data_IF_239704532347
#
_entry.id   IF_239704532347
#
_cell.length_a   1.000
_cell.length_b   1.000
_cell.length_c   1.000
_cell.angle_alpha   90.00
_cell.angle_beta   90.00
_cell.angle_gamma   90.00
#
_symmetry.space_group_name_H-M   'P 1'
#
loop_
_entity.id
_entity.type
_entity.pdbx_description
1 polymer ?
#
# COMPACT_ATOMS: atom_id res chain seq x y z
N UNK A 1 3.43 -11.50 -3.95
CA UNK A 1 2.16 -11.07 -5.08
C UNK A 1 2.19 -10.45 -5.90
N UNK A 2 2.31 -9.70 -6.09
CA UNK A 2 2.56 -8.17 -7.20
C UNK A 2 3.53 -8.79 -8.94
N UNK A 3 4.38 -9.86 -8.21
CA UNK A 3 5.16 -10.21 -9.40
C UNK A 3 4.58 -11.78 -9.58
N UNK A 4 4.35 -12.44 -8.63
CA UNK A 4 3.40 -13.62 -9.17
C UNK A 4 1.87 -13.49 -9.62
N UNK A 5 1.47 -12.06 -9.36
CA UNK A 5 -0.22 -12.04 -10.02
C UNK A 5 0.19 -11.59 -11.45
N UNK A 6 1.36 -11.68 -11.95
CA UNK A 6 1.56 -11.35 -13.16
C UNK A 6 2.00 -12.24 -13.96
N UNK A 7 2.22 -13.33 -13.39
CA UNK A 7 2.75 -14.62 -14.25
C UNK A 7 4.53 -14.96 -13.96
N UNK A 8 4.82 -14.27 -13.12
CA UNK A 8 6.47 -14.64 -12.72
C UNK A 8 6.30 -15.86 -11.79
N UNK A 9 7.05 -17.16 -12.02
CA UNK A 9 7.00 -17.72 -11.29
C UNK A 9 7.74 -17.76 -9.60
N UNK A 10 7.32 -17.23 -8.62
CA UNK A 10 7.62 -17.43 -7.21
C UNK A 10 8.07 -18.33 -6.13
N UNK A 11 9.67 -18.60 -5.37
CA UNK A 11 9.73 -19.30 -4.98
C UNK A 11 9.81 -18.59 -3.18
N UNK A 12 9.58 -18.97 -2.42
CA UNK A 12 9.53 -18.55 -1.06
C UNK A 12 10.31 -19.17 -0.11
N UNK A 13 11.15 -18.47 0.51
CA UNK A 13 12.23 -19.71 1.22
C UNK A 13 12.04 -19.21 2.91
N UNK A 14 11.83 -19.88 3.27
CA UNK A 14 11.95 -19.22 4.89
C UNK A 14 12.34 -19.94 6.29
N UNK A 15 12.98 -19.33 7.27
CA UNK A 15 13.53 -20.32 8.36
C UNK A 15 12.70 -20.88 8.75
N UNK A 16 12.88 -21.96 9.27
CA UNK A 16 11.93 -22.94 10.62
C UNK A 16 11.97 -21.85 11.86
N UNK A 17 12.98 -21.34 12.00
CA UNK A 17 13.26 -20.44 13.47
C UNK A 17 12.37 -19.28 13.87
N UNK A 18 12.19 -18.77 12.24
CA UNK A 18 11.47 -17.40 12.05
C UNK A 18 10.02 -17.50 11.83
N UNK A 19 9.21 -18.35 12.42
CA UNK A 19 7.87 -18.22 12.26
C UNK A 19 6.91 -17.54 13.04
N UNK A 20 6.92 -16.68 12.89
CA UNK A 20 5.54 -15.53 13.58
C UNK A 20 4.21 -16.33 13.30
N UNK A 21 3.58 -16.29 14.37
CA UNK A 21 2.21 -16.76 14.63
C UNK A 21 0.89 -15.97 13.15
N UNK A 22 1.22 -15.05 12.75
CA UNK A 22 0.62 -14.23 12.16
C UNK A 22 0.95 -14.54 10.67
N UNK A 23 2.09 -15.34 10.10
CA UNK A 23 1.84 -16.32 9.06
C UNK A 23 1.00 -17.43 8.75
N UNK A 24 0.15 -17.66 9.52
CA UNK A 24 -1.09 -19.05 9.76
C UNK A 24 -2.05 -18.22 9.32
N UNK A 25 -2.21 -16.82 9.41
CA UNK A 25 -3.62 -16.56 9.34
C UNK A 25 -4.14 -15.82 7.91
N UNK A 26 -5.29 -15.69 7.59
CA UNK A 26 -5.90 -15.33 6.20
C UNK A 26 -4.77 -14.46 5.38
N UNK A 27 -4.67 -13.08 6.44
CA UNK A 27 -3.49 -12.67 5.08
C UNK A 27 -2.16 -12.64 4.79
N UNK A 28 -1.64 -14.01 5.25
CA UNK A 28 -0.54 -14.79 4.60
C UNK A 28 -0.60 -15.46 3.27
N UNK A 29 -2.23 -16.10 3.02
CA UNK A 29 -2.67 -16.60 1.96
C UNK A 29 -2.74 -15.20 0.75
N UNK A 30 -3.55 -14.44 1.16
CA UNK A 30 -3.30 -13.29 0.27
C UNK A 30 -2.04 -12.62 -0.42
N UNK A 31 -1.14 -12.58 0.98
CA UNK A 31 0.43 -12.05 0.35
C UNK A 31 1.22 -13.03 -0.34
N UNK A 32 0.87 -14.49 0.00
CA UNK A 32 1.79 -15.51 -0.87
C UNK A 32 0.70 -16.29 -1.68
N UNK A 33 0.26 -15.84 -2.11
CA UNK A 33 -1.13 -16.07 -2.96
C UNK A 33 0.39 -16.35 -4.55
N UNK A 34 0.14 -17.82 -5.04
CA UNK A 34 0.66 -17.68 -6.18
C UNK A 34 1.81 -18.01 -6.37
N UNK A 35 2.56 -18.48 -4.93
CA UNK A 35 3.64 -18.45 -4.28
C UNK A 35 4.21 -20.12 -4.37
N UNK A 36 5.37 -20.52 -4.53
CA UNK A 36 5.61 -21.90 -3.87
C UNK A 36 6.01 -21.74 -2.65
N UNK A 37 6.28 -22.31 -1.65
CA UNK A 37 6.91 -21.86 0.10
C UNK A 37 8.03 -22.96 0.20
N UNK A 38 9.25 -22.85 0.79
CA UNK A 38 9.76 -23.74 1.07
C UNK A 38 10.43 -23.70 2.29
N UNK A 39 10.73 -24.55 3.27
CA UNK A 39 11.21 -24.43 4.75
C UNK A 39 12.47 -24.82 4.84
N UNK A 40 13.50 -23.81 4.82
CA UNK A 40 15.14 -23.97 4.97
C UNK A 40 15.67 -23.78 5.89
N UNK A 41 16.21 -24.42 6.59
CA UNK A 41 17.55 -24.19 8.17
C UNK A 41 18.79 -23.78 7.26
N UNK A 42 18.97 -22.74 7.24
CA UNK A 42 20.43 -22.19 6.63
C UNK A 42 21.21 -22.43 7.65
N UNK A 43 21.40 -22.31 9.03
CA UNK A 43 22.06 -23.09 10.21
C UNK A 43 22.98 -24.42 9.99
N UNK A 44 22.47 -24.91 9.18
CA UNK A 44 23.45 -26.01 8.83
C UNK A 44 23.88 -26.14 7.92
N UNK A 45 25.06 -26.67 6.74
CA UNK A 45 25.82 -26.84 5.54
C UNK A 45 25.09 -27.18 4.82
N UNK A 46 23.82 -28.22 4.85
CA UNK A 46 22.72 -29.08 4.46
C UNK A 46 21.73 -27.95 3.58
N UNK A 47 21.45 -27.22 4.32
CA UNK A 47 20.38 -26.20 4.23
C UNK A 47 21.12 -25.30 3.40
N UNK A 48 22.40 -24.50 3.70
CA UNK A 48 23.21 -23.55 2.75
C UNK A 48 22.95 -23.98 1.48
N UNK A 49 23.06 -25.21 1.23
CA UNK A 49 23.54 -26.22 -0.38
C UNK A 49 22.25 -26.21 -0.74
N UNK A 50 21.06 -26.09 -0.66
CA UNK A 50 19.60 -26.31 -0.78
C UNK A 50 19.06 -25.06 -1.47
N UNK A 51 19.72 -23.58 0.03
CA UNK A 51 19.21 -22.20 -0.58
C UNK A 51 20.41 -22.12 -1.97
N UNK A 52 21.45 -21.96 -1.98
CA UNK A 52 22.36 -22.31 -3.03
C UNK A 52 21.45 -22.82 -4.22
N UNK A 53 21.36 -24.14 -4.15
CA UNK A 53 20.45 -24.80 -5.55
C UNK A 53 19.66 -23.83 -5.58
N UNK A 54 18.77 -23.36 -5.02
CA UNK A 54 17.74 -22.62 -5.26
C UNK A 54 17.87 -21.40 -6.38
N UNK A 55 19.05 -20.72 -5.75
CA UNK A 55 19.52 -19.19 -6.33
C UNK A 55 20.15 -19.88 -7.57
N UNK A 56 20.70 -20.98 -8.43
CA UNK A 56 21.52 -21.19 -9.67
C UNK A 56 20.70 -20.43 -10.64
N UNK A 57 19.57 -20.95 -10.72
CA UNK A 57 18.10 -20.97 -11.79
C UNK A 57 17.68 -20.02 -11.57
N UNK A 58 17.38 -19.22 -10.56
CA UNK A 58 16.65 -17.41 -10.51
C UNK A 58 17.18 -16.47 -11.40
N UNK A 59 16.31 -15.85 -11.75
CA UNK A 59 16.08 -15.01 -12.90
C UNK A 59 16.57 -13.23 -12.12
N UNK A 60 15.75 -13.37 -10.12
CA UNK A 60 15.95 -12.27 -9.89
C UNK A 60 15.45 -12.99 -8.45
N UNK A 61 16.69 -12.68 -7.26
CA UNK A 61 16.63 -12.77 -6.10
C UNK A 61 16.21 -11.83 -5.20
N UNK A 62 15.16 -11.44 -4.18
CA UNK A 62 14.98 -10.91 -3.87
C UNK A 62 15.39 -10.92 -1.69
N UNK A 63 15.74 -10.19 -1.49
CA UNK A 63 16.14 -10.47 0.10
C UNK A 63 15.43 -9.05 1.06
N UNK A 64 15.16 -10.29 2.22
CA UNK A 64 14.83 -9.37 3.22
C UNK A 64 16.04 -8.15 4.15
N UNK A 65 16.74 -8.27 4.32
CA UNK A 65 18.16 -7.61 4.88
C UNK A 65 19.35 -7.02 3.82
N UNK A 66 20.09 -6.35 4.73
CA UNK A 66 21.35 -5.85 3.74
C UNK A 66 21.96 -6.90 3.21
N UNK A 67 22.61 -6.53 1.76
CA UNK A 67 23.44 -7.34 0.98
C UNK A 67 24.57 -7.61 2.00
N UNK A 68 25.20 -7.36 2.46
CA UNK A 68 26.29 -7.51 3.63
C UNK A 68 26.11 -8.59 4.50
N UNK A 69 24.68 -9.00 5.03
CA UNK A 69 24.23 -10.31 5.87
C UNK A 69 24.06 -11.41 5.05
N UNK A 70 24.30 -11.41 4.05
CA UNK A 70 24.37 -12.84 2.36
C UNK A 70 25.73 -12.84 2.02
N UNK A 71 26.31 -12.22 2.48
CA UNK A 71 28.50 -12.27 2.51
C UNK A 71 28.71 -13.83 3.36
N UNK A 72 28.45 -14.05 4.27
CA UNK A 72 28.56 -15.12 5.05
C UNK A 72 27.53 -16.55 5.06
N UNK A 73 27.24 -16.24 3.51
CA UNK A 73 26.37 -17.32 2.72
C UNK A 73 27.08 -17.67 2.00
N UNK A 74 27.58 -16.78 1.15
CA UNK A 74 28.34 -16.89 -0.26
C UNK A 74 26.90 -16.44 -1.06
N UNK A 75 26.23 -16.32 -0.29
CA UNK A 75 24.81 -15.29 -1.31
C UNK A 75 25.18 -14.07 -1.81
N UNK A 76 25.83 -12.83 -1.69
CA UNK A 76 26.26 -12.03 -2.28
C UNK A 76 25.98 -12.02 -4.02
N UNK A 77 25.69 -10.42 -4.01
CA UNK A 77 25.57 -10.30 -5.59
C UNK A 77 26.89 -10.68 -6.39
N UNK A 78 28.01 -10.10 -6.01
CA UNK A 78 29.30 -10.87 -6.20
C UNK A 78 30.09 -12.01 -6.45
N UNK A 79 29.09 -12.75 -5.53
CA UNK A 79 29.26 -14.33 -5.16
C UNK A 79 28.63 -14.96 -6.48
N UNK A 80 27.26 -14.81 -6.68
CA UNK A 80 26.14 -15.53 -6.94
C UNK A 80 27.04 -15.01 -8.99
N UNK A 81 26.87 -13.39 -9.50
CA UNK A 81 26.74 -13.08 -10.51
C UNK A 81 27.88 -13.25 -10.86
N UNK A 82 28.95 -14.53 -10.58
CA UNK A 82 30.01 -15.22 -11.53
C UNK A 82 29.47 -16.36 -12.40
N UNK A 83 28.65 -16.58 -11.70
CA UNK A 83 27.99 -17.95 -12.53
C UNK A 83 27.06 -17.89 -13.01
N UNK A 84 26.48 -16.40 -12.89
CA UNK A 84 25.14 -16.08 -13.38
C UNK A 84 24.50 -14.64 -13.83
N UNK A 85 25.68 -14.08 -14.38
CA UNK A 85 25.85 -12.41 -14.73
C UNK A 85 24.26 -11.72 -15.43
N UNK A 86 23.88 -12.37 -15.45
CA UNK A 86 22.22 -12.08 -15.84
C UNK A 86 21.13 -11.85 -14.39
N UNK A 87 22.17 -11.99 -13.70
CA UNK A 87 21.16 -12.44 -12.21
C UNK A 87 20.77 -11.04 -11.55
N UNK A 88 19.51 -10.65 -11.60
CA UNK A 88 19.19 -9.61 -10.19
C UNK A 88 18.94 -9.98 -8.87
N UNK A 89 20.01 -8.96 -8.07
CA UNK A 89 19.35 -9.13 -6.69
C UNK A 89 18.62 -7.79 -5.94
N UNK A 90 17.70 -7.94 -5.60
CA UNK A 90 17.15 -7.26 -5.00
C UNK A 90 17.07 -7.23 -3.07
N UNK A 91 17.43 -6.23 -2.17
CA UNK A 91 17.60 -6.21 -1.06
C UNK A 91 16.57 -4.87 -0.62
N UNK A 92 15.87 -5.66 0.36
CA UNK A 92 14.51 -4.70 1.35
C UNK A 92 15.47 -4.39 2.56
N UNK A 93 16.33 -3.40 3.01
CA UNK A 93 16.38 -3.55 4.68
C UNK A 93 15.33 -2.24 4.96
N UNK A 94 15.70 -2.29 6.41
CA UNK A 94 14.51 -1.16 6.96
C UNK A 94 15.14 -0.15 6.92
N UNK A 95 16.53 0.24 6.81
CA UNK A 95 17.53 1.55 6.91
C UNK A 95 18.53 1.52 5.66
N UNK A 96 18.88 2.68 4.96
CA UNK A 96 19.96 2.31 4.24
C UNK A 96 21.31 2.29 4.84
N UNK A 97 22.24 1.85 3.99
CA UNK A 97 23.22 1.21 5.10
C UNK A 97 24.01 2.91 5.41
N UNK A 98 24.86 2.51 6.40
CA UNK A 98 25.52 4.11 6.91
C UNK A 98 24.54 4.98 7.20
N UNK A 99 23.25 4.63 7.83
CA UNK A 99 22.12 5.27 8.78
C UNK A 99 22.43 4.77 10.24
N UNK A 100 22.02 5.60 11.51
CA UNK A 100 22.17 5.57 12.22
C UNK A 100 20.81 4.37 12.81
N UNK A 101 20.07 4.38 12.22
CA UNK A 101 19.27 2.76 12.61
C UNK A 101 19.66 1.43 11.37
N UNK A 102 20.29 1.44 10.72
CA UNK A 102 21.15 0.29 9.82
C UNK A 102 20.85 -0.90 10.22
N UNK A 103 21.13 -1.23 11.33
CA UNK A 103 20.70 -2.54 11.88
C UNK A 103 19.30 -2.82 12.58
N UNK A 104 18.66 -1.67 12.27
CA UNK A 104 16.95 -2.19 12.73
C UNK A 104 16.37 -2.97 11.64
N UNK A 105 15.61 -3.79 12.02
CA UNK A 105 14.81 -4.47 11.12
C UNK A 105 13.82 -3.76 10.52
N UNK A 106 13.35 -4.17 8.83
CA UNK A 106 12.42 -3.97 8.53
C UNK A 106 10.63 -4.08 9.06
N UNK A 107 11.09 -3.57 10.27
CA UNK A 107 9.34 -3.71 10.90
C UNK A 107 8.69 -2.55 10.21
N UNK A 108 7.04 -2.71 10.30
CA UNK A 108 6.31 -1.82 10.16
C UNK A 108 6.21 -0.39 10.46
N UNK A 109 6.42 -1.13 11.91
CA UNK A 109 6.16 0.24 12.76
C UNK A 109 7.11 1.48 13.02
N UNK A 110 8.16 0.31 12.91
CA UNK A 110 9.71 0.97 13.44
C UNK A 110 10.09 1.86 12.38
N UNK A 111 9.54 1.45 11.10
CA UNK A 111 10.26 2.35 9.77
C UNK A 111 9.56 3.79 9.71
N UNK A 112 7.64 3.23 10.14
CA UNK A 112 6.77 4.41 9.84
C UNK A 112 6.89 5.14 11.07
N UNK A 113 7.26 4.64 12.28
CA UNK A 113 7.61 5.87 13.30
C UNK A 113 8.92 6.47 12.88
N UNK A 114 9.68 5.96 12.53
CA UNK A 114 10.87 6.97 11.91
C UNK A 114 10.74 7.92 10.85
N UNK A 115 10.04 7.71 9.88
CA UNK A 115 9.55 8.01 8.56
C UNK A 115 8.15 9.28 8.56
N UNK A 116 7.90 9.54 10.32
CA UNK A 116 7.22 10.84 11.04
C UNK A 116 5.61 10.23 10.44
N UNK A 117 5.42 9.26 9.74
CA UNK A 117 3.84 8.98 9.31
C UNK A 117 2.95 9.13 10.30
N UNK A 118 3.25 8.63 11.58
CA UNK A 118 2.16 8.75 12.46
C UNK A 118 2.41 10.11 13.75
N UNK A 119 2.68 10.86 13.22
CA UNK A 119 2.49 12.10 13.55
C UNK A 119 1.94 13.26 12.58
N UNK A 120 1.89 12.87 11.14
CA UNK A 120 1.62 13.48 10.04
C UNK A 120 -0.21 12.91 10.15
N UNK A 121 -0.99 14.32 10.77
CA UNK A 121 -2.67 14.66 10.74
C UNK A 121 -2.87 15.71 9.60
N UNK A 122 -3.03 15.33 7.97
CA UNK A 122 -3.21 15.83 7.12
C UNK A 122 -4.43 17.13 7.88
N UNK A 123 -5.75 16.97 7.70
CA UNK A 123 -6.61 17.29 8.27
C UNK A 123 -6.77 18.05 9.79
N UNK A 124 -6.29 17.67 10.77
CA UNK A 124 -5.98 18.03 12.08
C UNK A 124 -7.78 17.94 12.72
N UNK A 125 -8.26 17.93 12.02
CA UNK A 125 -9.36 17.21 12.44
C UNK A 125 -10.59 16.16 12.17
N UNK A 126 -9.74 14.92 12.67
CA UNK A 126 -10.43 13.69 12.45
C UNK A 126 -10.55 13.65 13.86
N UNK A 127 -11.95 13.36 14.36
CA UNK A 127 -12.41 13.37 15.68
C UNK A 127 -11.51 12.10 16.33
N UNK A 128 -10.91 11.22 15.44
CA UNK A 128 -10.96 9.90 15.92
C UNK A 128 -8.73 9.61 16.17
N UNK A 129 -8.70 10.60 16.25
CA UNK A 129 -6.94 11.08 16.67
C UNK A 129 -7.21 11.62 18.13
N UNK A 130 -6.77 11.27 18.94
CA UNK A 130 -6.54 11.20 20.46
C UNK A 130 -5.27 12.77 19.93
N UNK A 131 -4.49 13.19 21.16
CA UNK A 131 -3.51 14.04 21.24
C UNK A 131 -2.05 13.08 21.39
N UNK A 132 -1.81 12.76 19.81
CA UNK A 132 -0.31 11.85 20.10
C UNK A 132 -0.39 11.27 18.87
N UNK A 133 0.58 10.24 18.12
CA UNK A 133 0.97 9.33 17.73
C UNK A 133 -0.55 8.22 17.04
N UNK A 134 -1.08 8.14 15.91
CA UNK A 134 -2.20 7.00 15.59
C UNK A 134 -2.02 5.93 14.97
N UNK A 135 -1.46 4.78 15.29
CA UNK A 135 -1.10 3.71 14.36
C UNK A 135 -2.04 3.83 13.08
N UNK A 136 -1.59 3.95 11.85
CA UNK A 136 -2.29 3.60 10.71
C UNK A 136 -3.09 2.08 10.56
N UNK A 137 -3.98 2.04 10.27
CA UNK A 137 -4.52 0.38 10.07
C UNK A 137 -3.70 -0.27 8.88
N UNK A 138 -2.95 0.23 8.08
CA UNK A 138 -2.34 0.23 6.65
C UNK A 138 -1.14 0.25 6.60
N UNK A 139 -0.29 -0.97 6.21
CA UNK A 139 1.37 -1.56 6.08
C UNK A 139 2.08 -0.44 4.79
N UNK A 140 2.00 1.24 5.50
CA UNK A 140 2.42 1.91 3.88
C UNK A 140 4.01 1.50 4.10
N UNK A 141 4.67 1.13 4.86
CA UNK A 141 6.22 1.23 4.32
C UNK A 141 6.37 0.06 4.07
N UNK A 142 5.75 -1.62 4.01
CA UNK A 142 5.93 -2.15 3.33
C UNK A 142 5.29 -1.95 2.20
N UNK A 143 4.48 -1.53 2.20
CA UNK A 143 3.32 -1.77 0.60
C UNK A 143 4.17 -0.54 -0.10
N UNK A 144 4.97 0.69 0.13
CA UNK A 144 5.40 1.41 -1.20
C UNK A 144 7.14 0.74 -1.26
N UNK A 145 7.24 -0.15 -0.40
CA UNK A 145 8.59 -0.99 -0.62
C UNK A 145 8.34 -2.22 -1.40
N UNK A 146 7.22 -2.59 -1.30
CA UNK A 146 6.93 -3.98 -2.05
C UNK A 146 6.29 -2.75 -3.75
N UNK A 147 5.87 -1.97 -3.68
CA UNK A 147 5.70 -1.85 -5.08
C UNK A 147 6.94 -0.73 -5.89
N UNK A 148 7.64 -0.14 -5.15
CA UNK A 148 9.20 0.04 -5.34
C UNK A 148 10.03 -0.92 -6.10
N UNK A 149 10.16 -1.99 -5.01
CA UNK A 149 10.87 -2.99 -5.14
C UNK A 149 10.91 -3.98 -7.03
N UNK A 150 9.24 -3.68 -6.95
CA UNK A 150 8.50 -4.87 -8.09
C UNK A 150 8.88 -3.47 -9.36
N UNK A 151 8.76 -2.45 -9.26
CA UNK A 151 8.61 -1.68 -10.67
C UNK A 151 10.19 -1.66 -11.08
N UNK A 152 11.45 -1.66 -9.64
CA UNK A 152 13.30 -1.70 -9.70
C UNK A 152 13.23 -3.22 -10.37
N UNK A 153 12.64 -3.83 -9.86
CA UNK A 153 12.68 -5.55 -10.77
C UNK A 153 12.39 -5.28 -12.33
N UNK A 154 11.11 -5.21 -12.59
CA UNK A 154 10.64 -4.79 -14.20
C UNK A 154 12.04 -3.99 -14.86
N UNK A 155 12.41 -2.43 -14.21
CA UNK A 155 12.87 -1.74 -14.99
C UNK A 155 14.72 -2.88 -15.32
N UNK A 156 15.12 -3.44 -14.14
CA UNK A 156 16.36 -4.33 -14.00
C UNK A 156 16.39 -5.55 -15.26
N UNK A 157 14.88 -5.96 -15.64
CA UNK A 157 14.80 -7.38 -16.72
C UNK A 157 14.76 -6.66 -17.71
N UNK A 158 14.21 -5.07 -18.02
CA UNK A 158 14.15 -4.57 -19.57
C UNK A 158 15.66 -4.15 -19.38
N UNK A 159 16.27 -3.57 -18.32
CA UNK A 159 17.85 -3.40 -19.01
C UNK A 159 18.79 -5.19 -19.48
N UNK A 160 18.44 -6.23 -18.61
CA UNK A 160 19.18 -6.83 -18.40
C UNK A 160 18.86 -7.65 -20.19
N UNK A 161 17.31 -7.43 -20.39
CA UNK A 161 17.01 -7.73 -21.98
C UNK A 161 18.18 -6.64 -22.84
N UNK A 162 18.54 -5.87 -23.08
CA UNK A 162 19.38 -4.92 -23.74
C UNK A 162 20.95 -5.15 -23.69
N UNK A 163 21.08 -5.67 -22.60
CA UNK A 163 22.56 -5.53 -22.22
C UNK A 163 23.20 -6.38 -21.48
N UNK A 164 22.03 -7.70 -21.58
CA UNK A 164 22.71 -9.23 -20.72
C UNK A 164 23.56 -9.26 -19.55
N UNK A 165 23.35 -7.91 -18.90
CA UNK A 165 23.71 -7.95 -17.77
C UNK A 165 22.60 -7.60 -16.14
N UNK A 166 22.82 -8.45 -15.36
CA UNK A 166 22.16 -8.49 -14.00
C UNK A 166 22.56 -6.80 -13.22
N UNK A 167 21.79 -7.29 -12.41
CA UNK A 167 21.79 -5.36 -11.50
C UNK A 167 21.77 -5.78 -10.19
N UNK A 168 22.75 -5.54 -9.02
CA UNK A 168 22.18 -5.84 -7.50
C UNK A 168 21.61 -4.09 -7.25
N UNK A 169 20.39 -4.52 -6.58
CA UNK A 169 19.36 -3.19 -6.25
C UNK A 169 19.20 -3.41 -5.13
N UNK A 170 19.31 -1.75 -3.77
CA UNK A 170 18.87 -1.90 -2.61
C UNK A 170 17.58 -1.09 -2.63
N UNK A 171 16.05 -1.12 -1.90
CA UNK A 171 15.68 -0.60 -1.67
C UNK A 171 15.36 -0.19 -0.36
N UNK A 172 15.71 0.23 0.63
CA UNK A 172 15.21 0.12 2.24
C UNK A 172 13.64 1.09 2.05
N UNK A 173 13.17 0.02 3.37
CA UNK A 173 11.82 0.43 3.36
C UNK A 173 11.93 1.60 4.16
N UNK A 174 12.60 2.25 4.79
CA UNK A 174 12.20 3.65 5.49
C UNK A 174 12.40 4.82 3.73
N UNK A 175 13.43 4.75 2.92
CA UNK A 175 13.06 5.37 1.67
C UNK A 175 11.82 5.27 0.90
N UNK A 176 11.62 4.23 0.75
CA UNK A 176 10.55 4.19 -0.14
C UNK A 176 9.25 4.56 0.67
N UNK A 177 9.03 4.75 1.87
CA UNK A 177 7.99 4.98 2.79
C UNK A 177 8.27 6.72 2.65
N UNK A 178 8.93 7.17 2.70
CA UNK A 178 9.93 8.64 2.68
C UNK A 178 9.04 9.05 1.29
N UNK A 179 9.68 8.05 0.16
CA UNK A 179 9.11 8.94 -0.93
C UNK A 179 8.10 8.48 -0.98
N UNK A 180 6.95 7.98 -0.92
CA UNK A 180 5.51 7.48 -0.73
C UNK A 180 5.21 9.30 0.21
N UNK A 181 5.60 9.35 1.41
CA UNK A 181 5.01 10.59 1.64
C UNK A 181 4.76 11.92 0.84
N UNK A 182 5.68 12.33 -0.36
CA UNK A 182 5.85 13.10 -0.79
C UNK A 182 5.90 14.70 -0.55
N UNK A 183 4.56 15.45 -0.95
CA UNK A 183 4.76 16.36 -0.88
C UNK A 183 4.45 16.97 0.57
N UNK A 184 3.86 16.28 1.93
CA UNK A 184 4.10 16.00 2.97
C UNK A 184 5.93 16.54 3.67
N UNK A 185 6.52 16.36 2.66
CA UNK A 185 8.16 16.49 3.17
C UNK A 185 8.72 17.82 2.79
N UNK A 186 7.86 18.07 2.27
CA UNK A 186 8.48 19.88 1.53
C UNK A 186 8.07 20.47 2.35
N UNK A 187 9.79 21.50 2.88
CA UNK A 187 9.99 22.69 3.55
C UNK A 187 10.65 23.76 2.94
N UNK A 188 10.77 24.88 2.98
CA UNK A 188 11.12 26.04 1.99
C UNK A 188 10.90 27.01 2.84
N UNK A 189 12.05 28.01 2.71
CA UNK A 189 12.10 29.20 3.75
C UNK A 189 11.36 30.24 3.96
N UNK A 190 10.64 30.84 2.78
CA UNK A 190 9.33 31.23 3.24
C UNK A 190 7.79 30.73 3.73
N UNK A 191 7.62 30.42 4.82
CA UNK A 191 6.77 30.36 5.31
C UNK A 191 5.83 30.31 5.07
N UNK A 192 4.76 29.43 4.48
CA UNK A 192 3.52 29.89 4.00
C UNK A 192 2.48 29.58 5.86
N UNK A 193 1.91 30.32 5.77
CA UNK A 193 0.85 30.35 7.06
C UNK A 193 -0.04 29.65 6.46
N UNK A 194 -0.22 28.26 7.15
CA UNK A 194 -1.00 27.35 6.79
C UNK A 194 -0.50 26.36 5.69
N UNK A 195 -0.77 25.36 5.69
CA UNK A 195 -0.55 24.29 4.98
C UNK A 195 -1.89 23.23 5.03
N UNK A 196 -3.44 24.08 4.71
CA UNK A 196 -4.22 23.40 4.58
C UNK A 196 -4.33 22.84 3.15
N UNK A 197 -4.23 21.66 2.97
CA UNK A 197 -4.55 21.42 1.60
C UNK A 197 -5.74 21.01 0.93
N UNK A 198 -6.65 22.07 1.13
CA UNK A 198 -7.95 22.20 0.41
C UNK A 198 -8.81 23.46 1.59
N UNK A 199 -10.12 23.53 1.67
CA UNK A 199 -10.93 24.30 1.74
C UNK A 199 -11.86 23.66 2.83
N UNK A 200 -11.66 24.28 4.37
CA UNK A 200 -11.96 24.44 5.19
C UNK A 200 -13.40 23.85 5.68
N UNK A 201 -14.06 24.28 5.08
CA UNK A 201 -15.65 23.87 4.89
C UNK A 201 -15.90 22.85 3.73
N UNK A 202 -15.40 23.00 2.28
CA UNK A 202 -16.29 22.41 1.59
C UNK A 202 -15.38 20.95 0.89
N UNK A 203 -14.23 21.07 1.60
CA UNK A 203 -13.48 19.75 1.13
C UNK A 203 -12.80 19.14 3.04
N UNK A 204 -13.72 18.34 3.51
CA UNK A 204 -13.64 17.40 4.42
C UNK A 204 -14.57 15.99 4.75
N UNK A 205 -14.79 15.48 6.02
CA UNK A 205 -15.91 14.82 6.44
C UNK A 205 -16.90 15.56 7.25
N UNK A 206 -18.33 14.85 6.73
CA UNK A 206 -19.24 15.20 7.28
C UNK A 206 -20.35 13.89 8.09
N UNK A 207 -20.98 14.33 9.49
CA UNK A 207 -21.75 12.86 9.78
C UNK A 207 -22.65 13.36 9.31
N UNK A 208 -23.85 12.02 8.88
CA UNK A 208 -25.45 12.14 7.64
C UNK A 208 -26.16 11.89 9.12
N UNK A 209 -27.38 11.84 8.60
CA UNK A 209 -28.71 11.51 9.39
C UNK A 209 -28.32 10.57 10.24
N UNK A 210 -27.91 10.01 9.64
CA UNK A 210 -27.49 8.08 9.91
C UNK A 210 -26.69 7.56 11.05
N UNK A 211 -25.91 8.91 11.22
CA UNK A 211 -24.72 8.79 11.83
C UNK A 211 -23.47 7.99 11.39
N UNK A 212 -23.76 7.98 9.82
CA UNK A 212 -22.19 7.89 8.72
C UNK A 212 -22.02 8.63 8.19
N UNK A 213 -20.95 8.45 7.79
CA UNK A 213 -19.82 9.93 7.15
C UNK A 213 -19.54 9.87 5.66
N UNK A 214 -19.42 10.81 5.33
CA UNK A 214 -19.70 11.33 4.30
C UNK A 214 -18.12 12.49 3.42
N UNK A 215 -16.89 12.11 2.80
CA UNK A 215 -16.53 12.58 2.29
C UNK A 215 -16.98 13.90 1.25
N UNK A 216 -16.32 14.68 1.39
CA UNK A 216 -16.77 15.65 0.22
C UNK A 216 -15.59 16.62 -0.36
N UNK A 217 -15.13 16.73 -1.44
CA UNK A 217 -14.51 17.72 -2.38
C UNK A 217 -15.14 18.78 -3.12
N UNK A 218 -16.04 19.55 -2.41
CA UNK A 218 -16.51 20.25 -3.63
C UNK A 218 -16.05 22.04 -3.90
N UNK A 219 -14.73 22.07 -4.13
CA UNK A 219 -13.91 23.20 -3.79
C UNK A 219 -14.06 23.85 -4.79
N UNK A 220 -14.10 23.28 -6.21
CA UNK A 220 -13.90 24.23 -7.41
C UNK A 220 -15.66 24.90 -7.53
N UNK A 221 -15.66 25.98 -8.02
CA UNK A 221 -16.61 26.42 -8.42
C UNK A 221 -18.16 25.61 -9.43
N UNK A 222 -17.55 24.88 -9.90
CA UNK A 222 -18.43 23.91 -10.90
C UNK A 222 -18.88 22.53 -10.55
N UNK A 223 -18.00 22.30 -9.11
CA UNK A 223 -19.27 21.32 -8.04
C UNK A 223 -19.35 22.07 -7.45
N UNK A 224 -19.44 23.21 -6.32
CA UNK A 224 -20.11 24.46 -5.93
C UNK A 224 -21.60 24.65 -6.13
N UNK A 225 -21.61 25.04 -7.20
CA UNK A 225 -22.82 26.01 -7.59
C UNK A 225 -23.96 24.48 -7.53
N UNK A 226 -24.02 23.75 -8.19
CA UNK A 226 -24.68 22.57 -8.40
C UNK A 226 -25.22 22.28 -7.05
N UNK A 227 -23.68 21.85 -5.94
CA UNK A 227 -24.64 21.81 -5.19
C UNK A 227 -25.32 22.53 -3.77
N UNK A 228 -24.78 23.64 -4.14
CA UNK A 228 -25.54 25.23 -3.28
C UNK A 228 -27.25 25.31 -4.02
N UNK A 229 -27.61 24.77 -5.43
CA UNK A 229 -28.93 25.01 -5.94
C UNK A 229 -29.01 24.14 -5.49
N UNK A 230 -28.87 23.28 -4.85
CA UNK A 230 -29.68 21.49 -4.84
C UNK A 230 -29.70 21.75 -3.29
N UNK A 231 -29.52 22.74 -2.30
CA UNK A 231 -29.82 22.59 -0.91
C UNK A 231 -30.73 24.04 -0.83
N UNK A 232 -31.02 24.73 -2.15
CA UNK A 232 -31.46 26.45 -1.82
C UNK A 232 -30.80 27.11 -1.47
N UNK A 233 -29.35 27.31 -1.64
CA UNK A 233 -28.32 28.37 -0.72
C UNK A 233 -27.08 28.90 -2.02
N UNK A 234 -27.86 29.40 -3.16
CA UNK A 234 -26.75 29.78 -4.31
C UNK A 234 -26.22 30.72 -3.62
N UNK A 235 -26.67 31.47 -2.74
CA UNK A 235 -26.03 33.23 -1.90
C UNK A 235 -24.78 32.58 -1.16
N UNK A 236 -24.66 31.48 -0.72
CA UNK A 236 -23.10 31.05 -0.34
C UNK A 236 -22.03 30.82 -1.08
N UNK A 237 -22.29 30.88 -2.54
CA UNK A 237 -21.20 30.90 -3.60
C UNK A 237 -19.97 31.59 -2.93
N UNK A 238 -20.28 32.85 -3.15
CA UNK A 238 -19.18 33.84 -2.78
C UNK A 238 -18.64 34.12 -1.49
N UNK A 239 -19.30 33.91 -0.29
CA UNK A 239 -18.61 33.96 0.89
C UNK A 239 -17.54 32.76 1.04
N UNK A 240 -17.78 31.36 0.33
CA UNK A 240 -16.87 30.19 0.77
C UNK A 240 -15.77 30.13 -0.82
N UNK A 241 -15.97 31.39 -1.88
CA UNK A 241 -15.08 30.77 -2.26
C UNK A 241 -13.35 32.03 -2.13
N UNK A 242 -13.87 32.47 -0.82
CA UNK A 242 -12.14 33.62 -0.23
C UNK A 242 -12.07 32.38 0.80
N UNK A 243 -11.47 31.67 0.44
CA UNK A 243 -10.73 30.97 1.14
C UNK A 243 -10.07 31.41 2.57
N UNK A 244 -9.35 32.70 1.91
CA UNK A 244 -8.49 33.72 2.75
C UNK A 244 -8.96 34.25 3.99
N UNK A 245 -10.26 34.66 3.65
CA UNK A 245 -11.20 35.43 4.87
C UNK A 245 -11.37 34.36 5.21
N UNK A 246 -11.41 33.06 5.20
CA UNK A 246 -12.69 32.07 6.17
C UNK A 246 -11.55 31.81 7.45
N UNK A 247 -10.36 31.61 6.72
CA UNK A 247 -9.40 31.25 7.40
C UNK A 247 -8.66 31.98 8.34
N UNK A 248 -8.87 33.27 7.71
CA UNK A 248 -8.80 34.38 8.81
C UNK A 248 -9.82 34.88 9.94
N UNK A 249 -10.50 34.47 10.23
CA UNK A 249 -11.58 34.36 11.11
C UNK A 249 -12.33 33.27 11.38
N UNK A 250 -11.61 32.65 12.73
CA UNK A 250 -12.36 30.94 13.15
C UNK A 250 -13.26 31.29 13.62
N UNK A 251 -14.42 32.46 14.07
CA UNK A 251 -15.82 32.55 14.12
C UNK A 251 -16.90 32.60 13.09
N UNK A 252 -15.86 33.18 11.61
CA UNK A 252 -16.68 32.68 10.38
C UNK A 252 -16.83 31.23 10.12
N UNK A 253 -15.73 30.71 10.22
CA UNK A 253 -14.84 29.31 9.64
C UNK A 253 -16.25 27.93 10.92
N UNK A 254 -16.28 28.80 12.11
CA UNK A 254 -16.97 27.73 13.08
C UNK A 254 -18.71 27.63 12.59
N UNK A 255 -19.10 28.91 12.21
CA UNK A 255 -20.51 29.53 11.91
C UNK A 255 -20.36 28.56 10.54
N UNK A 256 -19.76 28.45 9.23
CA UNK A 256 -19.92 27.97 8.23
C UNK A 256 -20.46 26.22 8.84
N UNK A 257 -19.04 25.84 9.39
CA UNK A 257 -18.50 24.42 9.66
C UNK A 257 -20.06 23.93 10.15
N UNK A 258 -20.55 25.10 10.91
CA UNK A 258 -21.77 24.16 11.95
C UNK A 258 -23.22 23.98 10.80
N UNK A 259 -23.35 25.21 9.37
CA UNK A 259 -24.10 25.20 8.91
C UNK A 259 -24.01 24.25 7.79
N UNK A 260 -22.84 23.81 7.33
CA UNK A 260 -22.76 22.35 6.64
C UNK A 260 -22.95 21.32 7.05
N UNK A 261 -22.98 21.22 8.59
CA UNK A 261 -22.39 19.78 9.44
C UNK A 261 -24.36 20.09 9.73
N UNK A 262 -25.13 21.16 10.00
CA UNK A 262 -26.84 20.91 9.32
C UNK A 262 -27.40 20.59 8.13
N UNK A 263 -26.64 21.21 7.08
CA UNK A 263 -27.01 20.20 5.87
C UNK A 263 -26.81 19.29 5.67
N UNK A 264 -25.91 18.60 5.57
CA UNK A 264 -25.44 16.75 6.03
C UNK A 264 -26.20 16.35 6.67
N UNK A 265 -26.80 16.40 7.93
CA UNK A 265 -27.82 16.25 8.95
C UNK A 265 -28.71 16.00 8.45
N UNK A 266 -29.80 16.04 7.03
CA UNK A 266 -31.06 16.37 6.58
C UNK A 266 -31.07 15.02 5.75
N UNK A 267 -29.84 14.58 5.83
CA UNK A 267 -29.86 13.11 4.62
C UNK A 267 -29.23 12.29 4.94
N UNK A 268 -29.78 10.93 4.93
CA UNK A 268 -28.66 9.80 4.98
C UNK A 268 -27.26 10.33 4.27
N UNK A 269 -26.36 9.55 4.32
CA UNK A 269 -24.71 9.55 3.77
C UNK A 269 -25.30 8.57 2.01
N UNK A 270 -26.39 7.53 2.18
CA UNK A 270 -26.35 7.24 0.99
C UNK A 270 -27.18 8.16 0.25
N UNK A 271 -27.96 8.67 0.65
CA UNK A 271 -28.95 9.89 0.15
C UNK A 271 -28.41 11.05 -0.40
N UNK A 272 -27.02 11.29 0.36
CA UNK A 272 -26.47 12.46 -0.22
C UNK A 272 -25.52 12.09 -1.33
N UNK A 273 -24.86 10.72 -1.05
CA UNK A 273 -24.11 9.90 -1.58
C UNK A 273 -24.85 10.09 -3.69
N UNK A 274 -25.90 9.68 -3.79
CA UNK A 274 -26.75 9.42 -4.65
C UNK A 274 -27.03 10.70 -5.50
N UNK A 275 -27.26 11.97 -4.93
CA UNK A 275 -27.46 13.35 -5.09
C UNK A 275 -25.87 13.40 -5.71
N UNK A 276 -24.78 13.50 -4.95
CA UNK A 276 -23.67 13.91 -5.83
C UNK A 276 -23.37 13.07 -6.69
N UNK A 277 -23.78 11.83 -7.29
CA UNK A 277 -23.32 11.28 -8.16
C UNK A 277 -24.12 11.30 -9.55
N UNK A 278 -25.51 11.50 -9.34
CA UNK A 278 -26.28 12.37 -10.31
C UNK A 278 -26.07 13.84 -10.68
N UNK A 279 -25.77 14.44 -9.54
CA UNK A 279 -24.89 16.10 -10.01
C UNK A 279 -23.57 15.93 -10.44
N UNK A 280 -22.40 14.79 -10.51
CA UNK A 280 -21.22 13.91 -11.27
C UNK A 280 -20.38 15.30 -10.23
N UNK A 281 -20.68 15.23 -9.14
CA UNK A 281 -20.00 16.01 -7.65
C UNK A 281 -18.96 14.97 -6.86
N UNK A 282 -17.74 15.43 -6.61
CA UNK A 282 -17.19 14.59 -5.79
C UNK A 282 -17.55 14.33 -4.61
N UNK A 283 -18.52 13.58 -3.87
CA UNK A 283 -18.52 13.33 -2.71
C UNK A 283 -19.33 11.55 -2.60
N UNK A 284 -18.59 10.56 -1.75
CA UNK A 284 -18.92 9.22 -1.42
C UNK A 284 -18.70 9.26 0.46
N UNK A 285 -19.67 8.43 0.51
CA UNK A 285 -19.96 7.63 1.92
C UNK A 285 -19.01 6.54 2.29
N UNK A 286 -18.75 6.83 3.50
CA UNK A 286 -17.59 6.28 3.85
C UNK A 286 -17.90 5.06 4.24
N UNK A 287 -17.41 3.59 3.65
CA UNK A 287 -17.92 2.44 3.77
C UNK A 287 -17.32 1.51 4.80
N UNK A 288 -17.83 0.86 4.96
CA UNK A 288 -16.58 -0.30 5.71
C UNK A 288 -15.89 -0.88 5.25
N UNK A 289 -14.60 -2.12 5.39
CA UNK A 289 -14.24 -3.25 4.29
C UNK A 289 -15.42 -4.37 4.26
N UNK A 290 -16.22 -4.65 4.79
CA UNK A 290 -17.03 -5.50 4.34
C UNK A 290 -18.10 -5.11 3.64
N UNK A 291 -18.52 -3.54 3.73
CA UNK A 291 -19.52 -3.11 2.72
C UNK A 291 -18.80 -2.94 1.03
N UNK A 292 -17.92 -2.72 1.26
CA UNK A 292 -16.67 -2.73 -0.02
C UNK A 292 -16.41 -3.95 -0.57
N UNK A 293 -16.18 -5.00 0.00
CA UNK A 293 -15.67 -6.00 -0.36
C UNK A 293 -17.31 -6.91 -0.67
N UNK A 294 -18.51 -6.65 -0.13
CA UNK A 294 -19.50 -7.15 -0.95
C UNK A 294 -20.48 -5.82 -2.11
N UNK A 295 -19.88 -4.94 -2.36
CA UNK A 295 -20.35 -4.13 -3.50
C UNK A 295 -20.37 -4.64 -4.79
N UNK A 296 -21.11 -4.14 -5.29
CA UNK A 296 -21.74 -5.18 -6.75
C UNK A 296 -20.38 -4.20 -7.96
N UNK A 297 -19.86 -3.14 -7.77
CA UNK A 297 -18.86 -2.46 -7.74
C UNK A 297 -17.46 -3.45 -7.96
N UNK A 298 -16.67 -3.73 -7.03
CA UNK A 298 -16.22 -4.02 -6.11
C UNK A 298 -15.76 -5.93 -7.27
N UNK A 299 -16.77 -6.32 -7.22
CA UNK A 299 -17.28 -7.90 -7.78
C UNK A 299 -17.05 -7.62 -8.98
N UNK A 300 -17.89 -6.86 -9.55
CA UNK A 300 -17.70 -7.37 -11.15
C UNK A 300 -16.24 -5.95 -11.80
N UNK A 301 -16.15 -5.13 -11.27
CA UNK A 301 -14.58 -4.63 -11.25
C UNK A 301 -13.60 -5.50 -11.12
N UNK A 302 -13.67 -6.86 -10.34
CA UNK A 302 -12.67 -7.51 -10.08
C UNK A 302 -11.33 -7.10 -8.95
N UNK A 303 -12.30 -5.94 -8.56
CA UNK A 303 -11.02 -5.69 -7.31
C UNK A 303 -11.21 -6.63 -6.07
N UNK A 304 -11.84 -7.03 -5.95
CA UNK A 304 -12.81 -8.25 -4.74
C UNK A 304 -12.63 -9.17 -5.77
N UNK A 305 -12.13 -10.58 -5.36
CA UNK A 305 -12.41 -12.05 -6.29
C UNK A 305 -12.55 -12.76 -4.70
N UNK A 306 -13.59 -13.93 -4.64
CA UNK A 306 -13.55 -14.95 -3.79
C UNK A 306 -12.96 -16.44 -4.21
N UNK A 307 -11.76 -17.06 -3.33
CA UNK A 307 -11.34 -17.72 -3.50
C UNK A 307 -11.85 -18.82 -2.21
N UNK A 308 -11.78 -20.17 -2.97
CA UNK A 308 -12.54 -21.46 -2.06
C UNK A 308 -10.83 -21.77 -1.56
N UNK A 309 -10.79 -20.92 -0.44
CA UNK A 309 -9.42 -21.93 0.58
C UNK A 309 -9.81 -22.55 1.72
N UNK A 310 -8.61 -24.00 1.55
CA UNK A 310 -8.68 -24.99 2.10
C UNK A 310 -8.62 -25.29 3.50
N UNK A 311 -7.83 -23.85 3.89
CA UNK A 311 -8.53 -23.78 5.77
C UNK A 311 -9.15 -22.61 5.90
N UNK A 312 -9.58 -22.02 5.11
CA UNK A 312 -10.40 -20.82 6.00
C UNK A 312 -12.07 -20.61 4.80
N UNK A 313 -11.90 -21.40 3.95
CA UNK A 313 -12.96 -21.75 3.44
C UNK A 313 -13.19 -20.92 2.04
N UNK A 314 -14.11 -20.15 1.54
CA UNK A 314 -14.55 -19.27 0.94
C UNK A 314 -14.32 -17.49 1.46
N UNK A 315 -13.10 -17.30 1.15
CA UNK A 315 -12.51 -16.12 1.19
C UNK A 315 -12.61 -15.17 -0.05
N UNK A 316 -13.24 -13.59 0.23
CA UNK A 316 -13.07 -12.51 -0.51
C UNK A 316 -11.60 -12.01 0.41
N UNK A 317 -10.92 -11.14 -1.04
CA UNK A 317 -9.62 -11.13 -1.03
C UNK A 317 -9.78 -9.95 -2.12
N UNK A 318 -8.22 -9.15 -2.52
CA UNK A 318 -8.18 -7.89 -3.50
C UNK A 318 -7.85 -8.74 -4.74
N UNK A 319 -8.02 -8.47 -5.94
CA UNK A 319 -7.80 -9.36 -6.86
C UNK A 319 -6.61 -8.92 -7.61
N UNK A 320 -6.54 -8.92 -8.75
CA UNK A 320 -5.35 -8.63 -9.48
C UNK A 320 -5.48 -6.75 -10.09
N UNK A 321 -4.35 -6.04 -9.50
CA UNK A 321 -4.21 -4.44 -9.50
C UNK A 321 -4.06 -4.26 -11.30
N UNK A 322 -3.21 -4.93 -11.79
CA UNK A 322 -3.00 -4.45 -13.39
C UNK A 322 -3.45 -5.69 -14.28
N UNK A 323 -3.72 -5.30 -15.08
CA UNK A 323 -4.82 -6.00 -16.37
C UNK A 323 -4.19 -5.55 -17.76
N UNK A 324 -3.43 -6.81 -18.20
CA UNK A 324 -2.65 -6.12 -19.80
C UNK A 324 -4.05 -6.54 -20.81
N UNK A 325 -4.40 -5.54 -21.01
CA UNK A 325 -5.38 -5.91 -22.34
C UNK A 325 -4.82 -6.85 -23.68
N UNK A 326 -3.77 -6.70 -24.08
CA UNK A 326 -3.38 -7.57 -25.48
C UNK A 326 -2.55 -9.50 -25.11
N UNK A 327 -2.92 -9.34 -23.55
CA UNK A 327 -2.36 -10.88 -23.27
C UNK A 327 -4.23 -11.41 -23.05
N UNK A 328 -4.14 -12.70 -23.86
CA UNK A 328 -5.40 -13.74 -23.43
C UNK A 328 -4.75 -14.50 -21.86
N UNK A 329 -4.71 -13.54 -20.74
CA UNK A 329 -4.65 -13.96 -20.05
C UNK A 329 -5.55 -15.30 -19.36
N UNK A 330 -5.56 -16.32 -20.51
CA UNK A 330 -6.13 -17.19 -19.77
C UNK A 330 -6.66 -17.53 -18.58
N UNK A 331 -7.59 -17.65 -17.90
CA UNK A 331 -7.74 -17.00 -16.42
C UNK A 331 -6.79 -17.58 -15.64
N UNK A 332 -6.18 -17.01 -15.61
CA UNK A 332 -4.66 -17.28 -14.60
C UNK A 332 -5.57 -17.55 -13.36
N UNK A 333 -6.61 -18.49 -12.59
CA UNK A 333 -6.22 -18.57 -11.46
C UNK A 333 -5.40 -18.10 -10.77
N UNK A 334 -6.15 -17.24 -9.58
CA UNK A 334 -5.30 -16.97 -8.57
C UNK A 334 -5.12 -18.13 -7.95
N UNK A 335 -4.09 -18.61 -8.15
CA UNK A 335 -3.75 -20.32 -7.04
C UNK A 335 -3.06 -19.71 -5.50
N UNK A 336 -4.03 -20.40 -4.55
CA UNK A 336 -3.24 -20.40 -3.39
C UNK A 336 -1.88 -20.53 -2.83
N UNK A 337 -1.67 -19.94 -2.23
CA UNK A 337 -0.19 -19.46 -1.76
C UNK A 337 -0.46 -21.40 -1.20
N UNK A 338 0.91 -21.94 -1.73
CA UNK A 338 1.38 -23.40 -1.42
C UNK A 338 1.70 -23.61 0.01
N UNK A 339 0.93 -24.68 0.37
CA UNK A 339 1.60 -24.72 1.40
C UNK A 339 3.36 -25.45 1.55
N UNK A 340 4.17 -24.94 2.81
CA UNK A 340 5.00 -24.75 3.14
C UNK A 340 5.49 -26.30 2.90
N UNK A 341 6.09 -26.70 1.89
CA UNK A 341 7.41 -28.30 1.61
C UNK A 341 8.72 -28.11 2.42
N UNK A 342 8.47 -29.15 3.00
CA UNK A 342 10.17 -29.32 3.53
C UNK A 342 10.53 -29.92 1.96
N UNK A 343 12.02 -29.51 1.75
CA UNK A 343 12.77 -29.82 0.56
C UNK A 343 12.94 -31.05 0.28
N UNK A 344 12.67 -31.86 -0.83
CA UNK A 344 12.13 -33.02 -1.19
C UNK A 344 13.92 -33.99 -0.67
N UNK A 345 14.37 -34.89 0.40
CA UNK A 345 15.53 -35.79 0.50
C UNK A 345 16.07 -36.11 -0.90
N UNK A 346 17.36 -35.93 -0.85
CA UNK A 346 17.96 -36.48 -2.16
C UNK A 346 17.93 -37.95 -2.74
N UNK A 347 17.28 -38.63 -3.55
CA UNK A 347 17.26 -39.75 -4.21
C UNK A 347 18.87 -40.10 -4.33
N UNK A 348 20.22 -40.29 -3.55
CA UNK A 348 21.36 -40.95 -4.19
C UNK A 348 21.38 -41.76 -5.24
N UNK A 349 21.40 -41.22 -5.79
CA UNK A 349 21.71 -42.11 -7.77
C UNK A 349 23.00 -43.15 -7.36
#
# INVERSE_FOLDING_TARGET
MLLSDQGAEVVRIDSPKDYPAWIKGPANSVWNRGKQSFEIDVSDSHGKEQLVEHTNDADVIIYDKHPDFYEDFDLSYSSLAKDNPGLICVSLPGFPKGHTYEDLPPDEGIVASASGIYSFNPSGELPIAGEGPSFHGLPYASTFAAITASTAVVAALYYRAKHNTGQQITVPVHDAMYQGMGTALVRHSKRSTGNQEGHPVIKRFYQCKDRRWINVNISFPRFLKPFLDTIDHIEWLEPLTDTNRLLSNETDLNRWNNRFTEVWQNKTALEWENIMDELGIPGTMCRTIDEWLDSEHSVISGATITIDDSIFGKMKQPGKIVRLSNHDHGNLELSRASQMQKPKPEVKR
#
